data_IF_926822961760
#
_entry.id   IF_926822961760
#
_cell.length_a   1.000
_cell.length_b   1.000
_cell.length_c   1.000
_cell.angle_alpha   90.00
_cell.angle_beta   90.00
_cell.angle_gamma   90.00
#
_symmetry.space_group_name_H-M   'P 1'
#
loop_
_entity.id
_entity.type
_entity.pdbx_description
1 polymer ?
#
# COMPACT_ATOMS: atom_id res chain seq x y z
N UNK A 1 -28.44 -4.13 10.33
CA UNK A 1 -28.20 -3.51 9.71
C UNK A 1 -27.35 -2.71 9.75
N UNK A 2 -26.02 -2.99 8.83
CA UNK A 2 -24.47 -2.97 9.21
C UNK A 2 -24.25 -1.41 8.65
N UNK A 3 -23.69 -0.62 9.60
CA UNK A 3 -23.47 0.57 8.83
C UNK A 3 -22.07 0.54 8.03
N UNK A 4 -21.63 0.61 6.96
CA UNK A 4 -20.64 0.97 6.57
C UNK A 4 -19.83 1.98 6.62
N UNK A 5 -19.13 2.27 7.41
CA UNK A 5 -18.32 3.65 7.10
C UNK A 5 -17.77 4.04 6.52
N UNK A 6 -18.39 5.02 5.28
CA UNK A 6 -17.55 5.60 4.03
C UNK A 6 -15.80 6.04 4.93
N UNK A 7 -15.08 5.35 3.81
CA UNK A 7 -14.00 5.25 3.66
C UNK A 7 -13.26 7.34 3.33
N UNK A 8 -14.28 7.75 2.89
CA UNK A 8 -13.92 9.27 2.67
C UNK A 8 -13.94 10.12 4.03
N UNK A 9 -14.67 9.64 4.77
CA UNK A 9 -14.52 10.65 6.00
C UNK A 9 -13.26 10.06 6.94
N UNK A 10 -12.54 9.14 6.79
CA UNK A 10 -11.23 8.84 7.34
C UNK A 10 -10.01 9.78 6.41
N UNK A 11 -10.66 10.53 5.51
CA UNK A 11 -9.63 10.85 4.24
C UNK A 11 -10.07 13.02 5.11
N UNK A 12 -11.69 12.61 4.91
CA UNK A 12 -11.55 14.38 5.78
C UNK A 12 -10.88 14.45 7.08
N UNK A 13 -11.14 13.21 7.64
CA UNK A 13 -10.43 14.03 9.42
C UNK A 13 -9.27 14.08 9.09
N UNK A 14 -8.16 13.05 8.19
CA UNK A 14 -6.89 13.52 7.86
C UNK A 14 -6.62 14.83 7.60
N UNK A 15 -7.55 15.17 6.51
CA UNK A 15 -7.07 16.77 5.84
C UNK A 15 -7.38 17.72 6.84
N UNK A 16 -8.32 17.78 8.16
CA UNK A 16 -8.55 18.88 8.87
C UNK A 16 -7.74 18.36 9.85
N UNK A 17 -7.05 17.24 10.55
CA UNK A 17 -5.80 17.07 10.77
C UNK A 17 -4.72 18.21 10.81
N UNK A 18 -4.34 17.97 9.19
CA UNK A 18 -3.09 18.53 9.24
C UNK A 18 -3.22 20.10 8.65
N UNK A 19 -4.69 20.60 8.49
CA UNK A 19 -4.78 22.03 8.32
C UNK A 19 -5.03 22.88 9.51
N UNK A 20 -5.33 21.56 10.75
CA UNK A 20 -5.37 22.60 12.75
C UNK A 20 -4.16 22.53 13.13
N UNK A 21 -2.99 21.40 12.38
CA UNK A 21 -1.91 21.14 12.87
C UNK A 21 -0.78 22.91 12.28
N UNK A 22 -0.79 22.55 11.03
CA UNK A 22 -0.68 24.04 10.30
C UNK A 22 -0.97 25.15 10.85
N UNK A 23 -1.95 26.05 10.90
CA UNK A 23 -2.58 26.55 12.13
C UNK A 23 -1.42 27.27 13.58
N UNK A 24 -1.89 25.72 14.04
CA UNK A 24 -1.46 26.21 15.00
C UNK A 24 0.18 26.21 15.31
N UNK A 25 0.95 25.54 14.56
CA UNK A 25 2.26 25.80 13.95
C UNK A 25 2.65 27.54 13.90
N UNK A 26 1.69 28.37 12.76
CA UNK A 26 1.94 29.47 12.76
C UNK A 26 1.68 30.17 13.79
N UNK A 27 0.85 30.16 14.76
CA UNK A 27 0.39 30.52 16.08
C UNK A 27 1.46 30.55 16.74
N UNK A 28 2.21 29.48 17.36
CA UNK A 28 3.25 29.39 17.78
C UNK A 28 4.20 30.08 17.65
N UNK A 29 4.94 29.79 16.12
CA UNK A 29 6.09 30.85 15.19
C UNK A 29 6.01 32.24 15.79
N UNK A 30 4.58 32.91 15.75
CA UNK A 30 4.36 33.93 15.64
C UNK A 30 4.14 34.87 17.19
N UNK A 31 4.65 33.65 18.49
CA UNK A 31 5.02 34.04 20.15
C UNK A 31 5.92 33.75 20.02
N UNK A 32 6.94 33.03 19.48
CA UNK A 32 8.25 32.67 20.10
C UNK A 32 9.64 33.80 19.33
N UNK A 33 8.96 34.48 18.72
CA UNK A 33 10.23 35.29 18.17
C UNK A 33 10.19 36.39 18.44
N UNK A 34 10.72 36.74 19.42
CA UNK A 34 10.92 37.75 19.87
C UNK A 34 12.42 38.22 19.46
N UNK A 35 12.90 39.11 18.97
CA UNK A 35 14.11 39.33 18.69
C UNK A 35 14.87 40.22 19.58
N UNK A 36 15.49 39.22 20.67
CA UNK A 36 15.94 39.91 22.46
C UNK A 36 17.32 38.75 22.21
N UNK A 37 18.27 38.94 21.64
CA UNK A 37 19.61 38.36 22.08
C UNK A 37 20.19 39.11 23.28
N UNK A 38 21.04 38.09 24.04
CA UNK A 38 22.12 38.83 25.39
C UNK A 38 22.65 40.24 25.34
N UNK A 39 22.44 41.13 26.19
CA UNK A 39 23.06 42.41 26.32
C UNK A 39 24.16 42.96 25.63
N UNK A 40 24.81 41.86 25.24
CA UNK A 40 26.64 41.94 24.18
C UNK A 40 26.60 41.15 23.00
N UNK A 41 25.44 41.15 22.49
CA UNK A 41 25.05 40.56 20.82
C UNK A 41 24.73 41.55 19.89
N UNK A 42 24.90 41.38 18.69
CA UNK A 42 24.59 42.11 17.66
C UNK A 42 23.55 42.31 17.24
N UNK A 43 22.57 41.42 17.92
CA UNK A 43 20.75 41.31 17.90
C UNK A 43 19.92 42.17 18.87
N UNK A 44 20.89 42.42 20.35
CA UNK A 44 20.17 42.81 21.11
C UNK A 44 20.00 44.73 20.66
N UNK A 45 18.79 45.06 20.90
CA UNK A 45 17.91 46.08 20.14
C UNK A 45 17.54 47.00 21.54
N UNK A 46 17.77 46.57 22.68
CA UNK A 46 17.66 46.78 23.56
C UNK A 46 18.05 47.99 24.39
N UNK A 47 17.75 49.27 24.68
CA UNK A 47 17.95 51.07 24.82
C UNK A 47 19.51 51.00 25.34
N UNK A 48 19.44 50.00 26.56
CA UNK A 48 21.14 50.23 27.24
C UNK A 48 22.02 49.69 26.13
N UNK A 49 21.87 49.11 25.70
CA UNK A 49 22.85 48.13 24.48
C UNK A 49 23.53 49.31 23.25
N UNK A 50 22.36 50.08 23.16
CA UNK A 50 22.78 50.63 21.88
C UNK A 50 23.31 52.07 22.00
N UNK A 51 23.25 52.68 23.74
CA UNK A 51 23.30 54.02 23.82
C UNK A 51 24.62 54.30 23.79
N UNK A 52 25.47 53.47 23.96
CA UNK A 52 27.21 53.61 23.65
C UNK A 52 27.27 54.07 22.85
N UNK A 53 26.57 53.24 21.38
CA UNK A 53 26.86 53.44 19.90
C UNK A 53 26.00 54.77 19.39
N UNK A 54 24.73 54.88 19.61
CA UNK A 54 24.16 56.20 19.54
C UNK A 54 24.90 57.65 19.71
N UNK A 55 25.75 57.61 20.88
CA UNK A 55 26.60 58.65 21.26
C UNK A 55 27.65 59.09 20.59
N UNK A 56 28.56 57.59 20.24
CA UNK A 56 29.50 57.42 19.02
C UNK A 56 29.16 57.76 17.96
N UNK A 57 28.00 57.65 17.15
CA UNK A 57 27.87 58.06 15.24
C UNK A 57 26.99 59.36 16.08
N UNK A 58 26.87 60.26 17.07
CA UNK A 58 26.47 61.81 17.27
C UNK A 58 27.06 61.88 17.13
N UNK A 59 28.43 61.81 17.68
CA UNK A 59 29.51 62.96 18.10
C UNK A 59 30.51 62.88 16.64
N UNK A 60 30.78 61.89 15.67
CA UNK A 60 31.44 62.03 14.76
C UNK A 60 30.94 61.68 13.77
N UNK A 61 29.57 61.45 13.31
CA UNK A 61 28.85 61.30 12.05
C UNK A 61 29.43 60.59 10.68
N UNK A 62 30.32 59.73 11.07
CA UNK A 62 31.07 58.72 10.75
C UNK A 62 31.13 57.23 10.92
N UNK A 63 31.17 55.82 10.22
CA UNK A 63 31.65 54.95 10.93
C UNK A 63 32.85 54.98 11.73
N UNK A 64 32.90 55.01 13.00
CA UNK A 64 34.24 54.71 13.75
C UNK A 64 34.36 53.73 14.11
N UNK A 65 35.83 53.65 14.40
CA UNK A 65 36.30 52.45 14.63
C UNK A 65 37.60 52.67 16.16
N UNK A 66 37.24 52.13 17.55
CA UNK A 66 38.25 52.32 18.31
C UNK A 66 39.07 51.06 18.82
N UNK A 67 39.89 51.89 18.93
CA UNK A 67 40.81 50.76 19.99
C UNK A 67 41.51 51.55 21.03
N UNK A 68 41.18 50.42 21.89
CA UNK A 68 41.91 50.15 23.31
C UNK A 68 42.83 48.81 23.33
N UNK A 69 43.92 49.33 24.12
CA UNK A 69 44.56 48.12 24.59
C UNK A 69 44.47 47.49 25.76
N UNK A 70 44.51 46.37 25.96
CA UNK A 70 43.85 45.85 27.01
C UNK A 70 45.23 44.49 27.55
N UNK A 71 46.04 45.07 28.40
CA UNK A 71 47.07 44.28 28.66
C UNK A 71 48.32 43.98 27.60
N UNK A 72 48.25 43.48 27.20
CA UNK A 72 49.10 42.78 25.74
C UNK A 72 48.31 42.56 24.74
N UNK A 73 47.48 42.39 24.90
CA UNK A 73 46.22 42.77 23.75
C UNK A 73 45.19 44.10 23.04
N UNK A 74 45.37 44.00 22.28
CA UNK A 74 44.11 45.43 21.46
C UNK A 74 42.75 44.75 21.45
N UNK A 75 41.96 45.50 21.53
CA UNK A 75 40.22 45.79 21.70
C UNK A 75 39.94 46.69 20.72
N UNK A 76 40.03 46.28 19.27
CA UNK A 76 38.70 47.01 18.20
C UNK A 76 37.66 46.68 18.17
N UNK A 77 36.97 47.78 18.66
CA UNK A 77 35.50 48.07 18.30
C UNK A 77 35.45 49.03 17.18
N UNK A 78 34.44 48.04 15.88
CA UNK A 78 34.22 48.22 14.79
C UNK A 78 32.60 48.93 15.25
N UNK A 79 32.10 50.36 15.02
CA UNK A 79 30.75 50.70 14.82
C UNK A 79 29.83 50.26 13.51
N UNK A 80 30.09 49.58 12.40
CA UNK A 80 29.27 49.27 11.58
C UNK A 80 30.23 47.70 11.16
N UNK A 81 29.36 46.67 10.95
CA UNK A 81 29.82 45.70 10.44
C UNK A 81 30.02 45.70 8.85
N UNK A 82 29.28 46.63 8.42
CA UNK A 82 29.10 46.34 6.72
C UNK A 82 30.02 46.92 6.15
N UNK A 83 31.40 47.12 6.46
CA UNK A 83 32.50 47.34 5.58
C UNK A 83 33.34 45.70 5.77
N UNK A 84 32.43 45.03 6.65
CA UNK A 84 33.63 43.84 6.77
C UNK A 84 32.38 42.46 5.96
N UNK A 85 31.27 42.81 5.33
CA UNK A 85 30.59 41.66 4.98
C UNK A 85 30.73 41.52 3.69
N UNK A 86 30.99 40.46 2.93
CA UNK A 86 31.47 39.91 2.30
C UNK A 86 30.81 40.22 0.61
N UNK A 87 29.91 40.67 0.66
CA UNK A 87 29.21 42.18 -0.88
C UNK A 87 29.76 43.15 -0.62
N UNK A 88 30.49 43.53 0.33
CA UNK A 88 30.86 44.87 0.72
C UNK A 88 32.37 45.49 0.92
N UNK A 89 32.74 44.06 0.81
CA UNK A 89 34.46 44.24 0.68
C UNK A 89 35.21 44.86 -0.54
N UNK A 90 34.88 44.29 -1.50
CA UNK A 90 35.08 45.09 -3.16
C UNK A 90 34.83 46.70 -3.07
N UNK A 91 33.89 47.46 -2.06
CA UNK A 91 33.66 48.80 -2.09
C UNK A 91 34.61 49.52 -1.70
N UNK A 92 35.04 50.56 -2.33
CA UNK A 92 36.32 51.87 -1.63
C UNK A 92 37.59 50.65 -1.03
N UNK A 93 37.76 51.22 -0.26
CA UNK A 93 38.57 50.29 1.15
C UNK A 93 38.35 49.55 2.09
N UNK A 94 37.18 49.09 1.99
CA UNK A 94 36.58 47.86 2.88
C UNK A 94 37.45 46.73 3.28
N UNK A 95 37.88 46.20 1.99
CA UNK A 95 38.96 44.99 1.83
C UNK A 95 40.38 45.40 3.08
N UNK A 96 40.97 46.58 2.54
CA UNK A 96 42.36 46.72 3.00
C UNK A 96 41.87 47.49 5.13
N UNK A 97 40.62 47.81 4.95
CA UNK A 97 40.40 47.90 6.34
C UNK A 97 40.16 46.28 7.37
N UNK A 98 39.15 45.45 6.97
CA UNK A 98 39.52 44.38 7.53
C UNK A 98 40.88 43.07 7.56
N UNK A 99 42.04 43.45 6.73
CA UNK A 99 43.17 43.47 6.45
C UNK A 99 44.13 43.94 7.72
N UNK A 100 43.50 45.50 8.04
CA UNK A 100 44.01 45.80 8.69
C UNK A 100 43.53 45.73 10.20
N UNK A 101 42.58 45.03 10.35
CA UNK A 101 41.81 44.57 12.03
C UNK A 101 42.57 43.16 12.05
N UNK A 102 43.05 41.96 10.85
CA UNK A 102 43.47 41.07 10.97
C UNK A 102 44.66 41.15 11.35
N UNK A 103 45.65 41.85 10.77
CA UNK A 103 47.23 41.88 10.68
C UNK A 103 47.59 40.54 9.80
N UNK A 104 48.89 40.11 10.28
CA UNK A 104 49.45 38.54 9.94
C UNK A 104 49.40 37.53 10.73
N UNK A 105 48.12 37.94 11.25
CA UNK A 105 47.82 36.81 12.95
C UNK A 105 46.69 36.05 12.46
N UNK A 106 46.44 34.59 12.59
CA UNK A 106 45.59 33.70 12.42
C UNK A 106 44.02 34.25 13.15
N UNK A 107 42.80 34.47 12.22
CA UNK A 107 41.85 34.87 12.57
C UNK A 107 41.03 33.87 13.33
N UNK A 108 40.31 34.17 14.25
CA UNK A 108 39.37 33.33 14.82
C UNK A 108 37.97 33.92 15.26
N UNK A 109 37.42 32.98 14.74
CA UNK A 109 35.27 33.56 15.21
C UNK A 109 34.71 33.22 16.06
N UNK A 110 34.47 33.74 17.42
CA UNK A 110 34.48 33.82 18.71
C UNK A 110 32.53 33.22 18.31
N UNK A 111 32.41 32.25 17.05
CA UNK A 111 31.09 32.11 17.59
C UNK A 111 30.47 31.34 18.44
N UNK A 112 30.98 30.84 19.82
CA UNK A 112 30.00 30.35 20.67
C UNK A 112 29.58 31.56 21.02
N UNK A 113 29.74 32.22 21.31
CA UNK A 113 28.98 33.42 22.04
C UNK A 113 28.02 33.96 21.40
N UNK A 114 27.90 33.78 20.32
CA UNK A 114 26.38 33.95 19.17
C UNK A 114 25.61 33.08 19.03
N UNK A 115 25.48 31.59 19.71
CA UNK A 115 24.63 30.85 19.74
C UNK A 115 25.42 29.62 18.52
N UNK A 116 25.46 29.92 17.84
CA UNK A 116 26.39 29.15 16.73
C UNK A 116 27.65 28.51 17.31
N UNK A 117 27.06 26.99 18.12
CA UNK A 117 28.80 26.05 18.49
C UNK A 117 27.64 24.91 17.63
N UNK A 118 28.61 24.09 17.46
CA UNK A 118 28.63 22.84 16.94
C UNK A 118 27.67 21.74 17.43
N UNK A 119 26.34 22.28 17.43
CA UNK A 119 25.23 21.11 18.19
C UNK A 119 25.54 19.66 18.12
N UNK A 120 25.48 18.75 18.62
CA UNK A 120 25.88 17.67 18.55
C UNK A 120 24.87 16.61 19.24
N UNK A 121 24.53 15.49 18.80
CA UNK A 121 23.52 14.15 19.80
C UNK A 121 21.73 15.17 18.31
N UNK A 122 20.98 14.47 19.56
CA UNK A 122 19.46 15.33 19.04
C UNK A 122 19.56 16.37 18.69
N UNK A 123 20.22 17.42 19.62
CA UNK A 123 20.20 19.15 19.45
C UNK A 123 20.82 19.55 18.20
N UNK A 124 21.77 18.81 17.41
CA UNK A 124 21.74 18.78 15.88
C UNK A 124 20.97 19.18 15.20
N UNK A 125 19.83 18.40 15.54
CA UNK A 125 18.65 18.29 14.17
C UNK A 125 18.08 19.60 14.66
N UNK A 126 17.35 20.01 13.09
CA UNK A 126 17.17 21.64 12.95
C UNK A 126 15.25 21.25 13.27
N UNK A 127 14.88 22.24 14.30
CA UNK A 127 13.44 21.70 14.97
C UNK A 127 12.24 21.42 13.54
N UNK A 128 12.46 22.00 12.03
CA UNK A 128 11.76 21.63 11.86
C UNK A 128 11.77 20.20 11.25
N UNK A 129 12.71 19.50 11.59
CA UNK A 129 12.62 17.53 11.25
C UNK A 129 11.99 16.86 11.81
N UNK A 130 12.04 17.95 13.39
CA UNK A 130 10.99 16.91 14.38
C UNK A 130 9.69 16.96 13.70
N UNK A 131 9.29 17.14 13.18
CA UNK A 131 7.61 17.56 12.58
C UNK A 131 7.65 16.35 11.37
N UNK A 132 8.98 16.29 10.76
CA UNK A 132 8.98 15.21 9.57
C UNK A 132 8.69 13.61 10.39
N UNK A 133 9.58 13.51 11.37
CA UNK A 133 10.34 12.62 12.04
C UNK A 133 8.29 12.32 13.16
N UNK A 134 7.65 13.25 13.41
CA UNK A 134 6.22 13.50 13.95
C UNK A 134 5.04 12.91 13.02
N UNK A 135 5.31 13.30 11.52
CA UNK A 135 4.31 12.93 10.42
C UNK A 135 4.53 11.12 10.30
N UNK A 136 5.70 10.79 9.83
CA UNK A 136 6.51 9.70 9.55
C UNK A 136 5.57 8.52 10.91
N UNK A 137 5.97 8.88 12.25
CA UNK A 137 5.63 7.97 13.21
C UNK A 137 3.95 8.32 13.16
N UNK A 138 3.25 9.38 13.17
CA UNK A 138 2.00 8.95 12.84
C UNK A 138 1.56 8.17 11.71
N UNK A 139 2.02 8.32 10.34
CA UNK A 139 2.04 7.26 9.43
C UNK A 139 2.09 5.53 9.65
N UNK A 140 3.40 5.71 10.50
CA UNK A 140 3.37 4.25 10.92
C UNK A 140 2.10 3.91 12.17
N UNK A 141 2.05 4.54 12.81
CA UNK A 141 0.76 4.52 13.59
C UNK A 141 -0.60 4.05 12.81
N UNK A 142 -0.71 4.58 11.72
CA UNK A 142 -1.82 4.45 10.86
C UNK A 142 -1.55 3.00 10.01
N UNK A 143 -0.46 2.57 9.51
CA UNK A 143 -0.20 1.83 9.22
C UNK A 143 -0.43 0.58 9.90
N UNK A 144 -0.10 0.42 11.00
CA UNK A 144 0.00 -0.59 12.30
C UNK A 144 -1.82 -0.95 12.62
N UNK A 145 -2.32 0.10 12.72
CA UNK A 145 -4.01 0.57 12.77
C UNK A 145 -4.81 -0.42 12.27
N UNK A 146 -3.70 0.20 10.94
CA UNK A 146 -4.84 -0.53 9.36
C UNK A 146 -4.90 -1.93 9.75
N UNK A 147 -3.26 -2.28 9.74
CA UNK A 147 -3.16 -3.88 9.40
C UNK A 147 -4.14 -4.64 11.13
N UNK A 148 -3.89 -4.09 12.01
CA UNK A 148 -4.49 -4.55 13.45
C UNK A 148 -5.85 -4.59 13.50
N UNK A 149 -6.48 -3.55 12.45
CA UNK A 149 -8.12 -3.74 12.42
C UNK A 149 -8.65 -4.91 11.41
N UNK A 150 -8.61 -6.03 11.53
CA UNK A 150 -9.07 -7.20 11.25
C UNK A 150 -10.53 -7.24 11.68
N UNK A 151 -11.33 -6.01 11.08
CA UNK A 151 -12.98 -6.13 11.69
C UNK A 151 -13.83 -7.40 10.91
N UNK A 152 -13.26 -8.52 11.19
CA UNK A 152 -14.46 -9.87 10.97
C UNK A 152 -13.72 -10.65 11.85
N UNK A 153 -15.13 -11.33 11.72
CA UNK A 153 -14.81 -13.33 12.76
C UNK A 153 -13.37 -13.30 11.66
N UNK A 154 -12.59 -13.88 12.59
CA UNK A 154 -11.34 -15.11 11.85
C UNK A 154 -12.20 -15.90 10.87
N UNK A 155 -12.08 -15.58 9.87
CA UNK A 155 -12.08 -16.47 8.46
C UNK A 155 -11.83 -18.17 9.25
N UNK A 156 -13.07 -18.18 9.37
CA UNK A 156 -13.09 -19.98 9.50
C UNK A 156 -11.86 -21.02 8.57
N UNK A 157 -10.90 -21.38 9.11
CA UNK A 157 -10.42 -21.69 7.67
C UNK A 157 -11.27 -22.94 7.22
N UNK A 158 -11.10 -23.88 6.18
CA UNK A 158 -12.41 -24.56 5.42
C UNK A 158 -13.48 -24.37 5.57
N UNK A 159 -13.61 -23.74 4.52
CA UNK A 159 -15.10 -24.71 3.47
C UNK A 159 -14.62 -26.01 2.94
N UNK A 160 -15.15 -26.96 3.51
CA UNK A 160 -15.14 -28.18 2.97
C UNK A 160 -15.11 -28.05 1.40
N UNK A 161 -14.14 -28.34 0.39
CA UNK A 161 -14.98 -28.11 -0.87
C UNK A 161 -15.55 -29.15 -1.25
N UNK A 162 -16.91 -29.54 -1.55
CA UNK A 162 -17.59 -31.07 -1.84
C UNK A 162 -16.85 -31.50 -2.64
N UNK A 163 -16.28 -32.57 -2.55
CA UNK A 163 -15.30 -33.52 -3.06
C UNK A 163 -15.52 -33.28 -4.53
N UNK A 164 -14.28 -33.35 -5.17
CA UNK A 164 -14.13 -33.66 -6.54
C UNK A 164 -16.06 -34.54 -7.25
N UNK A 165 -16.21 -33.59 -8.89
CA UNK A 165 -17.43 -34.34 -9.05
C UNK A 165 -17.03 -36.18 -9.52
N UNK A 166 -15.55 -36.14 -9.90
CA UNK A 166 -15.31 -37.54 -10.20
C UNK A 166 -15.32 -38.27 -8.52
N UNK A 167 -14.78 -37.88 -7.54
CA UNK A 167 -15.12 -38.39 -6.58
C UNK A 167 -16.67 -39.20 -6.02
N UNK A 168 -17.03 -37.87 -6.16
CA UNK A 168 -19.04 -38.21 -5.78
C UNK A 168 -19.76 -39.15 -7.12
N UNK A 169 -18.88 -39.47 -7.93
CA UNK A 169 -19.34 -40.16 -8.78
C UNK A 169 -19.23 -41.63 -8.47
N UNK A 170 -17.36 -41.54 -8.06
CA UNK A 170 -16.87 -43.28 -7.51
C UNK A 170 -17.68 -43.36 -6.69
N UNK A 171 -17.43 -43.08 -5.54
CA UNK A 171 -18.57 -43.22 -4.54
C UNK A 171 -19.91 -43.63 -4.69
N UNK A 172 -20.37 -43.22 -5.25
CA UNK A 172 -21.85 -43.39 -5.74
C UNK A 172 -22.04 -44.71 -6.06
N UNK A 173 -21.32 -44.53 -7.59
CA UNK A 173 -20.53 -46.01 -8.31
C UNK A 173 -20.56 -47.59 -6.98
N UNK A 174 -19.43 -46.75 -6.27
CA UNK A 174 -19.38 -47.76 -5.12
C UNK A 174 -20.46 -48.73 -3.96
N UNK A 175 -21.48 -47.54 -3.95
CA UNK A 175 -22.25 -47.82 -3.49
C UNK A 175 -23.24 -48.95 -3.53
N UNK A 176 -23.64 -48.28 -4.97
CA UNK A 176 -24.80 -49.21 -5.67
C UNK A 176 -24.08 -50.32 -6.32
N UNK A 177 -22.91 -50.72 -6.49
CA UNK A 177 -22.16 -52.29 -6.32
C UNK A 177 -22.42 -52.87 -5.48
N UNK A 178 -22.08 -52.13 -3.97
CA UNK A 178 -22.76 -53.36 -2.46
C UNK A 178 -24.22 -53.61 -2.68
N UNK A 179 -25.41 -52.57 -3.50
CA UNK A 179 -26.60 -53.20 -3.47
C UNK A 179 -26.66 -53.80 -4.40
N UNK A 180 -27.17 -55.05 -4.26
CA UNK A 180 -27.75 -56.22 -4.77
C UNK A 180 -29.18 -56.20 -5.17
N UNK A 181 -29.18 -55.51 -6.23
CA UNK A 181 -30.40 -56.02 -7.50
C UNK A 181 -30.01 -55.95 -8.81
N UNK A 182 -28.89 -56.40 -8.97
CA UNK A 182 -28.30 -56.31 -10.80
C UNK A 182 -29.21 -56.20 -11.71
N UNK A 183 -29.89 -57.40 -11.65
CA UNK A 183 -30.86 -57.56 -13.30
C UNK A 183 -32.07 -56.63 -13.30
N UNK A 184 -32.89 -56.06 -11.87
CA UNK A 184 -33.84 -55.03 -12.68
C UNK A 184 -33.15 -53.85 -12.64
N UNK A 185 -32.07 -53.79 -12.07
CA UNK A 185 -31.13 -52.61 -12.34
C UNK A 185 -30.67 -52.28 -14.13
N UNK A 186 -30.14 -53.19 -15.16
CA UNK A 186 -30.05 -53.84 -15.83
C UNK A 186 -31.19 -54.06 -16.55
N UNK A 187 -32.28 -53.98 -16.51
CA UNK A 187 -33.64 -54.20 -17.49
C UNK A 187 -34.11 -52.58 -17.54
N UNK A 188 -33.96 -51.72 -16.37
CA UNK A 188 -34.50 -50.65 -16.06
C UNK A 188 -33.30 -49.42 -16.92
N UNK A 189 -32.04 -50.22 -17.23
CA UNK A 189 -31.36 -49.47 -17.88
C UNK A 189 -31.45 -49.30 -19.59
N UNK A 190 -31.35 -50.99 -19.67
CA UNK A 190 -31.81 -51.24 -21.00
C UNK A 190 -33.22 -50.65 -22.00
N UNK A 191 -34.00 -50.35 -20.78
CA UNK A 191 -35.46 -49.89 -21.42
C UNK A 191 -35.28 -48.43 -21.59
N UNK A 192 -34.43 -48.07 -20.79
CA UNK A 192 -34.08 -46.13 -20.87
C UNK A 192 -33.00 -45.61 -22.08
N UNK A 193 -32.41 -47.10 -22.07
CA UNK A 193 -31.62 -46.96 -23.60
C UNK A 193 -32.04 -46.87 -24.56
N UNK A 194 -33.21 -47.97 -24.82
CA UNK A 194 -33.88 -48.33 -25.89
C UNK A 194 -34.94 -47.34 -26.26
N UNK A 195 -35.63 -46.77 -25.50
CA UNK A 195 -36.54 -45.37 -25.74
C UNK A 195 -35.87 -43.98 -26.00
N UNK A 196 -34.51 -44.00 -25.66
CA UNK A 196 -33.25 -43.20 -26.18
C UNK A 196 -32.87 -43.08 -27.46
N UNK A 197 -32.55 -44.40 -27.97
CA UNK A 197 -32.80 -44.96 -28.72
C UNK A 197 -33.35 -44.76 -30.05
N UNK A 198 -34.62 -45.11 -29.36
CA UNK A 198 -35.64 -44.56 -30.65
C UNK A 198 -35.65 -43.35 -31.18
N UNK A 199 -36.03 -42.91 -29.62
CA UNK A 199 -35.61 -41.28 -30.30
C UNK A 199 -34.61 -40.66 -30.89
N UNK A 200 -33.67 -40.89 -30.64
CA UNK A 200 -32.47 -40.65 -31.42
C UNK A 200 -32.49 -41.20 -33.24
N UNK A 201 -32.66 -42.42 -33.25
CA UNK A 201 -33.33 -43.19 -34.71
C UNK A 201 -34.27 -42.14 -35.25
N UNK A 202 -35.58 -41.84 -34.47
CA UNK A 202 -36.90 -41.27 -35.05
C UNK A 202 -37.74 -41.80 -35.29
N UNK A 203 -38.21 -43.28 -34.48
CA UNK A 203 -38.59 -44.25 -34.12
C UNK A 203 -39.72 -44.49 -33.49
N UNK A 204 -41.06 -44.91 -33.94
CA UNK A 204 -41.80 -44.72 -32.73
C UNK A 204 -41.34 -45.92 -31.63
N UNK A 205 -42.27 -45.34 -30.36
CA UNK A 205 -42.13 -45.78 -29.17
C UNK A 205 -42.27 -47.78 -28.99
N UNK A 206 -41.58 -48.57 -29.05
CA UNK A 206 -41.73 -49.87 -29.01
C UNK A 206 -41.70 -50.24 -30.56
N UNK A 207 -40.40 -49.84 -31.35
CA UNK A 207 -40.32 -50.60 -32.65
C UNK A 207 -39.61 -51.66 -32.31
N UNK A 208 -39.66 -52.33 -33.14
CA UNK A 208 -39.29 -53.66 -33.24
C UNK A 208 -38.05 -54.19 -33.63
N UNK A 209 -37.01 -54.81 -32.80
CA UNK A 209 -35.43 -54.52 -32.54
C UNK A 209 -34.97 -54.83 -34.56
N UNK A 210 -35.61 -55.54 -35.44
CA UNK A 210 -35.55 -55.56 -36.46
C UNK A 210 -35.17 -53.88 -36.74
N UNK A 211 -35.93 -52.97 -37.15
CA UNK A 211 -36.27 -51.92 -37.14
C UNK A 211 -35.39 -51.04 -36.96
N UNK A 212 -35.08 -51.22 -35.71
CA UNK A 212 -34.33 -50.81 -34.69
C UNK A 212 -32.56 -50.84 -35.28
N UNK A 213 -31.90 -52.22 -35.54
CA UNK A 213 -30.85 -52.71 -36.09
C UNK A 213 -30.84 -52.17 -37.61
N UNK A 214 -31.76 -51.67 -38.57
CA UNK A 214 -31.87 -51.35 -40.13
C UNK A 214 -31.92 -49.90 -39.63
N UNK A 215 -32.12 -49.52 -38.99
CA UNK A 215 -32.12 -47.59 -38.71
C UNK A 215 -30.50 -47.42 -37.77
N UNK A 216 -30.16 -48.07 -36.84
CA UNK A 216 -28.82 -47.94 -36.96
C UNK A 216 -27.82 -48.24 -37.37
N UNK A 217 -27.81 -49.41 -38.31
CA UNK A 217 -26.84 -49.65 -40.07
C UNK A 217 -26.98 -48.14 -40.70
N UNK A 218 -27.87 -47.74 -40.95
CA UNK A 218 -28.35 -46.49 -41.99
C UNK A 218 -28.06 -45.36 -41.17
N UNK A 219 -27.55 -45.35 -40.26
CA UNK A 219 -27.21 -44.50 -38.94
C UNK A 219 -25.22 -43.97 -38.81
N UNK A 220 -25.00 -45.53 -39.15
CA UNK A 220 -23.56 -45.92 -39.18
C UNK A 220 -23.21 -45.85 -37.60
N UNK A 221 -24.57 -46.36 -36.78
CA UNK A 221 -24.30 -46.70 -35.44
C UNK A 221 -22.92 -47.43 -35.34
N UNK A 222 -22.50 -48.01 -33.74
CA UNK A 222 -21.68 -48.95 -33.67
C UNK A 222 -22.59 -50.09 -33.09
N UNK A 223 -22.55 -51.53 -33.91
CA UNK A 223 -23.39 -52.45 -34.21
C UNK A 223 -23.24 -53.00 -32.25
N UNK A 224 -22.25 -53.13 -31.85
CA UNK A 224 -22.01 -53.66 -30.18
C UNK A 224 -22.91 -52.62 -29.27
N UNK A 225 -22.65 -51.83 -29.33
CA UNK A 225 -23.62 -50.42 -28.57
C UNK A 225 -24.83 -51.39 -29.07
N UNK A 226 -25.43 -50.96 -30.16
CA UNK A 226 -27.04 -51.51 -30.40
C UNK A 226 -27.77 -52.75 -29.90
N UNK A 227 -26.38 -53.96 -30.11
CA UNK A 227 -26.59 -55.16 -29.61
C UNK A 227 -26.52 -55.12 -27.68
N UNK A 228 -25.90 -54.33 -28.00
CA UNK A 228 -25.87 -53.98 -26.00
C UNK A 228 -27.64 -53.90 -25.19
N UNK A 229 -27.73 -53.02 -25.91
CA UNK A 229 -29.65 -52.69 -25.98
C UNK A 229 -30.01 -53.66 -26.10
N UNK A 230 -30.33 -54.25 -27.20
CA UNK A 230 -31.30 -55.28 -27.51
C UNK A 230 -30.89 -56.56 -27.04
N UNK A 231 -30.14 -57.31 -26.13
CA UNK A 231 -29.92 -58.51 -26.11
C UNK A 231 -30.33 -58.57 -24.60
N UNK A 232 -30.40 -59.56 -23.76
CA UNK A 232 -30.76 -60.39 -22.23
C UNK A 232 -29.58 -60.43 -21.22
N UNK A 233 -28.55 -60.32 -22.01
CA UNK A 233 -27.31 -60.59 -20.73
C UNK A 233 -27.72 -59.46 -19.94
N UNK A 234 -27.21 -60.00 -18.12
CA UNK A 234 -27.59 -59.44 -17.19
C UNK A 234 -26.34 -58.93 -16.22
N UNK A 235 -24.96 -59.58 -17.29
CA UNK A 235 -23.74 -59.65 -16.78
C UNK A 235 -23.64 -58.36 -16.64
N UNK A 236 -22.14 -58.04 -15.61
CA UNK A 236 -21.19 -57.05 -15.47
C UNK A 236 -20.94 -55.90 -16.30
N UNK A 237 -20.74 -57.24 -17.62
CA UNK A 237 -19.96 -56.94 -19.60
C UNK A 237 -21.19 -56.10 -19.87
N UNK A 238 -22.25 -56.86 -19.77
CA UNK A 238 -23.60 -56.25 -20.42
C UNK A 238 -23.80 -54.69 -19.75
N UNK A 239 -23.88 -54.83 -18.38
CA UNK A 239 -23.84 -53.44 -18.28
C UNK A 239 -22.94 -52.34 -18.58
N UNK A 240 -22.10 -52.97 -18.71
CA UNK A 240 -21.11 -51.57 -19.19
C UNK A 240 -21.08 -51.10 -20.43
N UNK A 241 -21.40 -52.69 -21.41
CA UNK A 241 -22.11 -52.51 -23.00
C UNK A 241 -23.13 -51.49 -22.81
N UNK A 242 -24.25 -51.49 -22.36
CA UNK A 242 -25.25 -50.97 -22.00
C UNK A 242 -24.94 -49.08 -21.20
N UNK A 243 -24.08 -49.34 -20.84
CA UNK A 243 -23.70 -47.89 -20.27
C UNK A 243 -23.11 -46.90 -21.17
N UNK A 244 -22.11 -47.66 -21.74
CA UNK A 244 -21.37 -46.79 -22.75
C UNK A 244 -22.22 -46.92 -24.02
N UNK A 245 -23.12 -47.60 -24.44
CA UNK A 245 -24.11 -47.31 -25.41
C UNK A 245 -25.17 -45.88 -25.29
N UNK A 246 -25.46 -45.61 -24.20
CA UNK A 246 -26.40 -44.49 -23.37
C UNK A 246 -25.48 -43.38 -23.59
N UNK A 247 -23.97 -43.10 -23.10
CA UNK A 247 -23.01 -42.12 -23.11
C UNK A 247 -23.04 -42.15 -24.59
N UNK A 248 -22.79 -43.28 -25.87
CA UNK A 248 -22.54 -42.89 -26.83
C UNK A 248 -24.05 -42.20 -27.82
N UNK A 249 -25.01 -42.58 -27.20
CA UNK A 249 -26.63 -42.03 -27.81
C UNK A 249 -26.54 -40.25 -26.99
N UNK A 250 -26.14 -39.92 -25.71
CA UNK A 250 -26.38 -38.57 -25.23
C UNK A 250 -25.39 -37.78 -26.07
N UNK A 251 -23.92 -37.84 -26.69
CA UNK A 251 -22.97 -37.50 -27.23
C UNK A 251 -23.53 -36.98 -28.76
N UNK A 252 -24.25 -37.67 -29.71
CA UNK A 252 -24.94 -37.53 -30.47
C UNK A 252 -26.16 -36.40 -30.43
N UNK A 253 -27.31 -36.84 -29.38
CA UNK A 253 -28.28 -35.83 -29.28
C UNK A 253 -27.20 -34.48 -29.24
N UNK A 254 -26.30 -34.10 -28.61
CA UNK A 254 -25.84 -32.55 -27.90
C UNK A 254 -25.10 -32.39 -29.19
N UNK A 255 -25.07 -32.85 -30.88
CA UNK A 255 -24.56 -32.23 -31.61
C UNK A 255 -25.49 -31.97 -32.76
N UNK A 256 -26.61 -32.30 -32.00
CA UNK A 256 -27.94 -31.45 -33.21
C UNK A 256 -28.54 -30.21 -32.40
#
# INVERSE_FOLDING_TARGET
>A
MKIRRSPWLAVGVFVAAVVVVNLGLRALDEHTHSPGGPASSSFATAPDGAAGYAELLRRFDRPVVVEQKLGTGTIVLVADASPLQNRLLGHADNAALALALAGDRPVVFAESVHGYGPASGLGAIPTRWWWAFAVLALAAVVLALSRGRRLGPPEVPWRELPPARVEFAEALALQLTKARPREDGVRTARRIARVRLERALRLPPGAGDTALRERASARQLDSASVEAVLGDGVGETDLLAVGRALVATEREEAVV
#
